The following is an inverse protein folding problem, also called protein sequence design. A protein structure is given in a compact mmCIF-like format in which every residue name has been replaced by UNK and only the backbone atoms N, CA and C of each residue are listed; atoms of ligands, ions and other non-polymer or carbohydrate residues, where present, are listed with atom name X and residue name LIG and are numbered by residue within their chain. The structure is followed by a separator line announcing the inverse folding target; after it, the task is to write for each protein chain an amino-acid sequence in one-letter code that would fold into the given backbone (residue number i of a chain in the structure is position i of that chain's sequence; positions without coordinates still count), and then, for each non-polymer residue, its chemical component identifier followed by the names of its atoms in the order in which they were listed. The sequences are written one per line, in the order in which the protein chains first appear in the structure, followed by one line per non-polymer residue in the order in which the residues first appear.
data_IF_390601406426
#
_entry.id   IF_390601406426
#
_cell.length_a   1.000
_cell.length_b   1.000
_cell.length_c   1.000
_cell.angle_alpha   90.00
_cell.angle_beta   90.00
_cell.angle_gamma   90.00
#
_symmetry.space_group_name_H-M   'P 1'
#
loop_
_entity.id
_entity.type
_entity.pdbx_description
1 polymer ?
#
# COMPACT_ATOMS: atom_id res chain seq x y z
N UNK A 1 7.73 24.33 13.80
CA UNK A 1 6.45 23.39 13.15
C UNK A 1 7.07 22.94 11.75
N UNK A 2 7.33 21.72 11.77
CA UNK A 2 8.03 21.44 10.58
C UNK A 2 7.50 21.11 9.42
N UNK A 3 8.40 21.54 8.54
CA UNK A 3 7.75 21.54 7.11
C UNK A 3 7.72 19.83 6.94
N UNK A 4 6.06 20.08 6.75
CA UNK A 4 5.96 18.65 6.29
C UNK A 4 6.43 18.30 4.97
N UNK A 5 7.51 17.57 4.83
CA UNK A 5 8.15 16.99 4.01
C UNK A 5 7.54 16.14 2.71
N UNK A 6 7.01 16.97 2.15
CA UNK A 6 5.99 16.79 0.85
C UNK A 6 6.78 15.99 0.02
N UNK A 7 5.88 14.46 -0.61
CA UNK A 7 6.48 14.01 -1.30
C UNK A 7 6.62 14.24 -2.37
N UNK A 8 7.73 14.26 -2.91
CA UNK A 8 8.33 14.80 -3.97
C UNK A 8 7.43 14.16 -5.26
N UNK A 9 7.08 14.76 -6.65
CA UNK A 9 6.93 13.96 -7.55
C UNK A 9 7.70 12.44 -7.97
N UNK A 10 8.76 12.66 -8.19
CA UNK A 10 9.89 11.66 -8.98
C UNK A 10 9.85 10.60 -7.09
N UNK A 11 9.82 10.80 -6.50
CA UNK A 11 10.07 9.86 -5.43
C UNK A 11 8.78 9.06 -5.34
N UNK A 12 7.50 9.76 -4.87
CA UNK A 12 5.90 9.13 -4.92
C UNK A 12 5.77 8.45 -6.64
N UNK A 13 6.50 8.74 -7.82
CA UNK A 13 6.11 7.95 -8.59
C UNK A 13 7.30 7.05 -8.58
N UNK A 14 8.56 6.43 -8.25
CA UNK A 14 9.35 5.99 -7.69
C UNK A 14 8.85 4.34 -6.88
N UNK A 15 8.30 4.71 -5.98
CA UNK A 15 7.38 3.84 -4.91
C UNK A 15 5.80 3.82 -5.44
N UNK A 16 5.42 4.41 -6.12
CA UNK A 16 4.30 3.75 -7.10
C UNK A 16 4.50 3.08 -8.12
N UNK A 17 5.41 2.98 -8.75
CA UNK A 17 5.83 1.92 -9.71
C UNK A 17 7.00 0.53 -8.69
N UNK A 18 7.06 0.69 -7.51
CA UNK A 18 7.62 -0.46 -6.78
C UNK A 18 6.40 -1.40 -6.57
N UNK A 19 5.59 -0.48 -6.16
CA UNK A 19 3.71 -1.28 -5.55
C UNK A 19 2.78 -1.34 -6.57
N UNK A 20 3.13 -1.08 -7.64
CA UNK A 20 2.52 -1.49 -9.16
C UNK A 20 2.74 -2.56 -10.01
N UNK A 21 4.41 -2.75 -9.57
CA UNK A 21 5.07 -3.96 -10.20
C UNK A 21 4.50 -5.39 -9.21
N UNK A 22 4.69 -4.65 -8.36
CA UNK A 22 4.27 -5.66 -7.14
C UNK A 22 2.98 -6.33 -7.21
N UNK A 23 1.93 -5.69 -7.17
CA UNK A 23 0.67 -6.02 -7.50
C UNK A 23 0.31 -6.41 -8.72
N UNK A 24 1.06 -6.27 -9.81
CA UNK A 24 0.88 -6.70 -10.85
C UNK A 24 1.57 -7.95 -11.14
N UNK A 25 2.29 -7.93 -10.37
CA UNK A 25 3.39 -9.05 -10.25
C UNK A 25 2.40 -10.64 -9.42
N UNK A 26 1.73 -10.07 -8.83
CA UNK A 26 1.11 -10.97 -7.66
C UNK A 26 -0.36 -11.38 -8.87
N UNK A 27 -1.03 -10.47 -9.32
CA UNK A 27 -1.99 -10.72 -10.13
C UNK A 27 -1.58 -11.68 -11.06
N UNK A 28 -0.81 -11.63 -12.24
CA UNK A 28 0.01 -12.68 -13.07
C UNK A 28 0.29 -14.23 -12.05
N UNK A 29 0.77 -14.46 -10.79
CA UNK A 29 0.39 -15.61 -10.35
C UNK A 29 -0.08 -15.78 -10.26
N UNK A 30 -1.83 -15.22 -9.63
CA UNK A 30 -3.27 -15.55 -9.51
C UNK A 30 -3.52 -16.23 -10.68
N UNK A 31 -2.89 -15.66 -12.27
CA UNK A 31 -3.31 -16.84 -12.98
C UNK A 31 -2.72 -17.79 -13.73
N UNK A 32 -1.60 -17.89 -12.99
CA UNK A 32 -0.89 -18.97 -12.45
C UNK A 32 -1.40 -20.35 -11.70
N UNK A 33 -1.48 -19.88 -10.52
CA UNK A 33 -2.49 -21.09 -9.80
C UNK A 33 -3.00 -22.18 -10.17
N UNK A 34 -3.93 -22.33 -11.70
CA UNK A 34 -4.63 -23.26 -12.41
C UNK A 34 -3.11 -24.45 -12.50
N UNK A 35 -2.02 -24.16 -12.02
CA UNK A 35 -1.12 -24.96 -12.30
C UNK A 35 -0.44 -25.66 -11.21
N UNK A 36 -1.01 -26.72 -10.76
CA UNK A 36 0.55 -27.45 -10.35
C UNK A 36 1.23 -27.62 -10.02
N UNK A 37 1.81 -27.45 -8.88
CA UNK A 37 3.53 -27.41 -8.37
C UNK A 37 3.97 -25.97 -8.92
N UNK A 38 3.59 -25.51 -10.28
CA UNK A 38 4.25 -24.00 -10.29
C UNK A 38 3.59 -23.25 -9.44
N UNK A 39 2.63 -22.62 -10.04
CA UNK A 39 1.36 -22.09 -9.75
C UNK A 39 1.34 -21.66 -7.64
N UNK A 40 1.29 -23.14 -7.32
CA UNK A 40 1.95 -22.41 -5.87
C UNK A 40 3.27 -22.37 -5.19
N UNK A 41 4.19 -22.36 -5.69
CA UNK A 41 6.16 -21.91 -5.84
C UNK A 41 6.00 -20.41 -5.99
N UNK A 42 5.09 -20.09 -7.03
CA UNK A 42 4.76 -18.70 -7.72
C UNK A 42 4.52 -18.18 -6.61
N UNK A 43 3.15 -18.05 -5.94
CA UNK A 43 2.22 -18.08 -4.77
C UNK A 43 3.08 -17.66 -3.72
N UNK A 44 3.83 -18.39 -3.22
CA UNK A 44 4.50 -18.23 -1.98
C UNK A 44 6.00 -17.55 -2.43
N UNK A 45 6.50 -17.02 -3.63
CA UNK A 45 7.56 -16.52 -3.79
C UNK A 45 6.92 -15.09 -3.95
N UNK A 46 5.22 -15.05 -4.50
CA UNK A 46 5.03 -13.75 -4.45
C UNK A 46 4.75 -13.05 -3.36
N UNK A 47 4.40 -14.07 -2.67
CA UNK A 47 3.79 -13.58 -0.92
C UNK A 47 4.69 -12.70 -0.55
N UNK A 48 6.20 -13.30 -0.70
CA UNK A 48 7.34 -12.85 0.41
C UNK A 48 7.50 -11.34 -0.68
N UNK A 49 8.09 -11.29 -2.00
CA UNK A 49 7.94 -10.19 -2.63
C UNK A 49 7.07 -9.03 -2.74
N UNK A 50 6.01 -9.27 -2.07
CA UNK A 50 4.89 -8.23 -1.71
C UNK A 50 5.18 -7.87 -0.12
N UNK A 51 5.29 -8.61 0.55
CA UNK A 51 5.47 -7.98 1.86
C UNK A 51 6.49 -7.61 2.14
N UNK A 52 7.81 -7.37 1.14
CA UNK A 52 9.07 -7.06 1.37
C UNK A 52 8.51 -5.68 0.83
N UNK A 53 8.04 -5.22 -0.53
CA UNK A 53 7.39 -3.87 -1.07
C UNK A 53 6.47 -3.38 -0.08
N UNK A 54 5.63 -3.99 0.73
CA UNK A 54 5.10 -3.83 1.29
C UNK A 54 5.52 -2.95 2.68
N UNK A 55 6.62 -3.48 3.26
CA UNK A 55 7.70 -3.15 4.60
C UNK A 55 8.20 -2.08 4.09
N UNK A 56 9.00 -2.00 3.03
CA UNK A 56 9.87 -1.23 2.07
C UNK A 56 9.02 0.10 1.93
N UNK A 57 7.67 0.15 1.49
CA UNK A 57 6.78 1.36 1.00
C UNK A 57 6.42 2.25 2.62
N UNK A 58 6.19 1.24 3.77
CA UNK A 58 5.87 1.49 5.05
C UNK A 58 7.35 2.30 6.34
N UNK A 59 7.76 1.45 5.92
CA UNK A 59 9.44 2.56 6.03
C UNK A 59 9.50 3.78 5.86
N UNK A 60 9.18 3.44 4.44
CA UNK A 60 9.63 5.05 3.60
C UNK A 60 8.29 6.41 3.81
N UNK A 61 7.23 5.54 4.27
CA UNK A 61 6.45 6.89 4.66
C UNK A 61 6.42 7.00 5.99
N UNK A 62 6.86 6.25 7.37
CA UNK A 62 7.74 6.75 8.45
C UNK A 62 8.66 7.63 8.17
N UNK A 63 9.97 7.36 7.66
CA UNK A 63 11.33 8.79 7.40
C UNK A 63 10.33 10.03 6.99
N UNK A 64 9.16 9.99 5.84
CA UNK A 64 8.48 10.68 5.25
C UNK A 64 8.10 11.31 6.66
N UNK A 65 7.97 11.09 7.81
CA UNK A 65 6.50 11.59 8.41
C UNK A 65 5.28 11.38 8.59
N UNK A 66 4.73 10.79 7.41
CA UNK A 66 3.97 10.58 6.91
C UNK A 66 2.81 9.59 8.02
N UNK A 67 1.71 9.84 8.10
CA UNK A 67 1.23 8.52 8.68
C UNK A 67 0.59 7.48 7.38
N UNK A 68 1.05 6.86 7.57
CA UNK A 68 0.86 5.46 6.25
C UNK A 68 -0.15 4.86 6.56
N UNK A 69 -1.41 5.13 7.59
CA UNK A 69 -2.05 4.54 7.97
C UNK A 69 -3.21 3.86 6.82
N UNK A 70 -3.52 4.72 5.68
CA UNK A 70 -4.20 3.89 4.62
C UNK A 70 -3.81 2.63 3.74
N UNK A 71 -2.10 2.74 3.65
CA UNK A 71 -1.20 1.90 3.07
C UNK A 71 -1.55 0.88 4.16
N UNK A 72 -1.23 1.09 5.28
CA UNK A 72 -0.68 0.25 6.16
C UNK A 72 -2.77 -0.96 6.01
N UNK A 73 -3.21 0.13 6.55
CA UNK A 73 -4.90 -0.22 6.16
C UNK A 73 -5.33 -1.28 4.54
N UNK A 74 -4.89 -0.81 3.97
CA UNK A 74 -4.53 -1.72 2.49
C UNK A 74 -4.00 -3.05 2.27
N UNK A 75 -2.89 -2.81 2.83
CA UNK A 75 -1.76 -3.94 3.19
C UNK A 75 -2.28 -4.92 3.83
N UNK A 76 -3.29 -4.44 4.86
CA UNK A 76 -3.89 -5.23 5.81
C UNK A 76 -5.29 -6.04 5.42
N UNK A 77 -5.67 -5.15 4.75
CA UNK A 77 -7.00 -5.82 3.87
C UNK A 77 -6.83 -6.64 2.73
N UNK A 78 -6.15 -6.27 1.81
CA UNK A 78 -5.47 -7.22 1.00
C UNK A 78 -5.29 -9.01 1.85
N UNK A 79 -4.13 -8.63 2.28
CA UNK A 79 -3.53 -9.71 2.98
C UNK A 79 -4.99 -10.80 3.60
N UNK A 80 -5.59 -10.15 4.33
CA UNK A 80 -7.23 -10.73 4.57
C UNK A 80 -8.00 -11.13 3.94
N UNK A 81 -8.27 -10.31 2.14
CA UNK A 81 -9.02 -10.65 1.12
C UNK A 81 -8.41 -12.13 0.70
N UNK A 82 -6.99 -11.89 0.66
CA UNK A 82 -6.31 -12.91 0.29
C UNK A 82 -6.34 -14.31 1.60
N UNK A 83 -6.65 -13.97 2.61
CA UNK A 83 -6.89 -15.64 3.79
C UNK A 83 -8.09 -15.98 3.51
N UNK A 84 -8.76 -14.87 2.87
CA UNK A 84 -10.55 -15.61 2.60
C UNK A 84 -10.63 -16.07 1.34
N UNK A 85 -9.44 -15.98 0.76
CA UNK A 85 -9.45 -16.57 -0.70
C UNK A 85 -10.82 -15.75 -1.72
N UNK A 86 -10.37 -14.26 -0.91
CA UNK A 86 -11.09 -13.14 -2.11
C UNK A 86 -9.51 -11.95 -2.72
N UNK A 87 -9.61 -12.25 -3.86
CA UNK A 87 -8.46 -11.58 -4.58
C UNK A 87 -8.80 -10.21 -4.63
N UNK A 88 -8.22 -9.16 -4.38
CA UNK A 88 -8.41 -7.77 -4.37
C UNK A 88 -7.42 -7.09 -5.29
N UNK A 89 -7.10 -7.22 -6.03
CA UNK A 89 -5.95 -6.65 -7.16
C UNK A 89 -5.50 -5.25 -7.11
N UNK A 90 -4.79 -4.62 -7.51
CA UNK A 90 -3.72 -3.38 -6.96
C UNK A 90 -4.90 -2.57 -5.64
N UNK A 91 -4.65 -3.00 -4.78
CA UNK A 91 -5.17 -2.39 -3.01
C UNK A 91 -4.24 -1.45 -2.55
N UNK A 92 -2.98 -2.25 -2.54
CA UNK A 92 -1.76 -1.63 -2.16
C UNK A 92 -1.29 -0.09 -3.06
N UNK A 93 -1.76 -0.34 -4.26
CA UNK A 93 -1.20 0.77 -5.37
C UNK A 93 -2.11 1.96 -4.81
N UNK A 94 -3.56 1.44 -5.14
CA UNK A 94 -4.43 2.72 -4.46
C UNK A 94 -4.20 3.14 -3.40
N UNK A 95 -4.35 1.88 -2.03
CA UNK A 95 -4.71 3.10 -1.13
C UNK A 95 -2.76 3.82 -1.23
N UNK A 96 -1.21 3.28 -1.40
CA UNK A 96 -0.42 4.12 -1.74
C UNK A 96 -0.74 5.71 -2.13
N UNK A 97 -1.22 5.64 -3.66
CA UNK A 97 -1.96 6.95 -4.07
C UNK A 97 -2.89 7.80 -2.70
N UNK A 98 -3.70 7.07 -2.54
CA UNK A 98 -4.45 7.99 -1.45
C UNK A 98 -3.26 8.55 -1.01
N UNK A 99 -2.36 7.74 0.42
CA UNK A 99 -1.53 7.82 1.26
C UNK A 99 -0.36 9.28 0.90
N UNK A 100 -0.51 9.50 -0.20
CA UNK A 100 0.23 10.92 -0.96
C UNK A 100 0.02 11.42 -1.48
N UNK A 101 -1.38 11.21 -1.66
CA UNK A 101 -2.35 12.28 -2.31
C UNK A 101 -2.65 13.03 -0.66
N UNK A 102 -2.95 12.38 0.14
CA UNK A 102 -3.41 12.91 1.36
C UNK A 102 -2.07 13.60 2.32
N UNK A 103 -0.77 13.00 2.39
CA UNK A 103 0.58 13.86 2.18
C UNK A 103 0.56 15.02 1.61
N UNK A 104 0.55 15.12 0.57
CA UNK A 104 0.39 16.39 -0.08
C UNK A 104 -0.86 17.53 0.04
N UNK A 105 -1.70 17.07 1.03
CA UNK A 105 -2.94 17.85 0.89
C UNK A 105 -2.90 17.99 2.41
N UNK A 106 -2.57 19.18 3.00
CA UNK A 106 -2.51 19.01 4.63
C UNK A 106 -3.98 19.12 5.14
N UNK A 107 -5.08 19.79 4.25
CA UNK A 107 -6.58 20.25 4.71
C UNK A 107 -7.01 19.56 4.93
N UNK A 108 -6.60 18.13 3.83
CA UNK A 108 -7.53 17.01 3.49
C UNK A 108 -7.18 16.03 4.89
N UNK A 109 -5.66 16.16 5.16
CA UNK A 109 -5.10 15.25 6.32
C UNK A 109 -5.79 15.73 7.76
N UNK A 110 -5.80 16.93 7.69
CA UNK A 110 -6.52 17.95 8.96
C UNK A 110 -8.08 17.59 8.92
N UNK A 111 -8.81 17.49 7.88
CA UNK A 111 -10.54 17.17 8.01
C UNK A 111 -10.39 15.53 8.76
N UNK A 112 -9.47 14.79 7.64
CA UNK A 112 -9.44 13.62 8.03
C UNK A 112 -9.17 13.19 9.66
N UNK A 113 -8.25 13.92 10.25
CA UNK A 113 -7.61 13.63 11.53
C UNK A 113 -9.33 13.61 12.34
N UNK A 114 -9.69 14.79 12.05
CA UNK A 114 -10.52 15.64 12.80
C UNK A 114 -11.90 14.88 12.94
N UNK A 115 -12.45 14.26 11.81
CA UNK A 115 -13.35 12.98 11.38
C UNK A 115 -13.39 11.67 12.44
N UNK A 116 -12.01 11.40 12.03
CA UNK A 116 -11.51 10.19 12.80
C UNK A 116 -11.02 10.24 14.43
N UNK A 117 -10.57 11.09 14.87
CA UNK A 117 -11.06 11.67 15.98
C UNK A 117 -11.72 12.38 16.74
N UNK A 118 -13.68 12.16 16.17
CA UNK A 118 -14.23 12.66 16.70
C UNK A 118 -14.73 13.46 17.63
N UNK A 119 -14.87 15.06 17.30
CA UNK A 119 -15.46 15.89 18.52
C UNK A 119 -15.69 15.31 19.78
N UNK A 120 -14.30 15.73 20.45
CA UNK A 120 -14.01 16.07 21.92
C UNK A 120 -14.10 17.27 21.96
N UNK A 121 -15.49 17.99 22.43
CA UNK A 121 -15.51 19.43 22.74
C UNK A 121 -16.04 20.42 21.25
#
# INVERSE_FOLDING_TARGET
MNEDKKISLPEGLLMFFIVFFADLAEFLILLTLPIPIVGQALAVAGFFISLLAWLGIQLWLIMKGTRGAWFLAGGLLDTLANLMALDLPFVKTITLLITIYIANHPKIAAIITRATLGKKT
#
